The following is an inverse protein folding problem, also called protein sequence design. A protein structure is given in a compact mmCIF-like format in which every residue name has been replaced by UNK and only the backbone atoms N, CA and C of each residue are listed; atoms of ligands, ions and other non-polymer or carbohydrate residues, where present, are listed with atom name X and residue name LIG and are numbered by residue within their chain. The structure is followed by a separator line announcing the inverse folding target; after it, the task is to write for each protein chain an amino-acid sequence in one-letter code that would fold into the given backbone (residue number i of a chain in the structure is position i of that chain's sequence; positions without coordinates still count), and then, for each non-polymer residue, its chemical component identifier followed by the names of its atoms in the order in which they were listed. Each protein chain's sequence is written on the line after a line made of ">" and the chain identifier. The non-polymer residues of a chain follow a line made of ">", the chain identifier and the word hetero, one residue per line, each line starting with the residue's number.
data_IF_841092151716
#
_entry.id   IF_841092151716
#
_cell.length_a   1.000
_cell.length_b   1.000
_cell.length_c   1.000
_cell.angle_alpha   90.00
_cell.angle_beta   90.00
_cell.angle_gamma   90.00
#
_symmetry.space_group_name_H-M   'P 1'
#
loop_
_entity.id
_entity.type
_entity.pdbx_description
1 polymer ?
#
# COMPACT_ATOMS: atom_id res chain seq x y z
N UNK A 1 2.05 0.68 -6.30
CA UNK A 1 2.03 1.68 -5.02
C UNK A 1 1.25 3.13 -5.75
N UNK A 2 0.18 3.39 -4.59
CA UNK A 2 -0.49 5.14 -4.96
C UNK A 2 -1.01 5.57 -3.84
N UNK A 3 -0.56 6.73 -3.77
CA UNK A 3 -0.61 7.74 -2.69
C UNK A 3 -0.78 7.57 -1.23
N UNK A 4 0.70 7.04 -1.33
CA UNK A 4 1.72 6.61 0.52
C UNK A 4 1.76 7.53 1.09
N UNK A 5 1.74 9.17 0.54
CA UNK A 5 2.77 10.07 0.63
C UNK A 5 2.16 10.79 2.43
N UNK A 6 0.47 10.74 2.35
CA UNK A 6 -0.54 11.48 3.20
C UNK A 6 -1.39 10.35 3.74
N UNK A 7 -2.52 10.86 4.43
CA UNK A 7 -3.47 9.96 5.05
C UNK A 7 -2.94 9.12 6.01
N UNK A 8 -4.01 8.14 6.28
CA UNK A 8 -3.80 6.62 7.42
C UNK A 8 -3.12 6.85 8.68
N UNK A 9 -2.23 8.17 9.11
CA UNK A 9 -1.64 8.62 10.00
C UNK A 9 0.04 7.84 9.87
N UNK A 10 0.46 7.03 10.73
CA UNK A 10 1.93 6.15 10.78
C UNK A 10 1.14 4.80 10.30
N UNK A 11 0.40 4.38 9.83
CA UNK A 11 -0.30 2.95 9.25
C UNK A 11 0.24 3.27 8.18
N UNK A 12 0.60 2.06 7.18
CA UNK A 12 0.15 1.89 5.62
C UNK A 12 -1.20 0.71 5.31
N UNK A 13 -2.50 1.59 4.37
CA UNK A 13 -3.14 0.74 4.13
C UNK A 13 -2.65 -0.11 2.90
N UNK A 14 -3.73 -1.10 2.96
CA UNK A 14 -3.30 -2.87 2.10
C UNK A 14 -4.95 -3.03 1.71
N UNK A 15 -4.53 -3.16 0.07
CA UNK A 15 -5.84 -4.04 -0.21
C UNK A 15 -4.90 -5.37 -0.95
N UNK A 16 -5.50 -6.43 -0.57
CA UNK A 16 -4.44 -7.40 -1.03
C UNK A 16 -5.68 -8.04 -1.88
N UNK A 17 -5.65 -8.33 -3.20
CA UNK A 17 -6.69 -9.08 -4.46
C UNK A 17 -5.93 -10.54 -4.39
N UNK A 18 -7.10 -11.53 -4.59
CA UNK A 18 -6.82 -12.94 -4.17
C UNK A 18 -5.72 -13.41 -3.20
N UNK A 19 -5.79 -12.87 -2.52
CA UNK A 19 -4.98 -13.26 -0.83
C UNK A 19 -4.38 -14.71 -1.17
N UNK A 20 -3.65 -14.69 -0.92
CA UNK A 20 -2.19 -16.47 -0.69
C UNK A 20 -1.28 -15.67 -0.10
N UNK A 21 -0.12 -16.37 -1.03
CA UNK A 21 1.15 -16.01 -0.45
C UNK A 21 1.69 -14.74 -0.09
N UNK A 22 0.92 -13.55 -0.94
CA UNK A 22 1.64 -12.07 -1.08
C UNK A 22 1.01 -11.77 0.17
N UNK A 23 -0.32 -11.90 1.16
CA UNK A 23 -0.96 -11.51 1.93
C UNK A 23 -0.05 -12.21 3.19
N UNK A 24 0.18 -13.61 3.46
CA UNK A 24 1.02 -13.82 4.04
C UNK A 24 2.46 -13.30 4.04
N UNK A 25 2.81 -13.11 3.27
CA UNK A 25 4.63 -12.20 3.20
C UNK A 25 4.01 -10.80 4.25
N UNK A 26 2.83 -10.29 3.45
CA UNK A 26 2.90 -8.89 4.25
C UNK A 26 2.48 -8.85 6.09
N UNK A 27 1.77 -9.85 6.03
CA UNK A 27 1.80 -10.35 7.65
C UNK A 27 2.71 -10.70 8.60
N UNK A 28 3.35 -11.45 7.56
CA UNK A 28 4.82 -11.69 8.59
C UNK A 28 6.08 -10.54 8.35
N UNK A 29 6.18 -9.67 7.34
CA UNK A 29 6.87 -8.74 7.47
C UNK A 29 6.45 -7.74 8.73
N UNK A 30 5.56 -7.26 8.58
CA UNK A 30 4.39 -6.28 9.69
C UNK A 30 4.81 -6.84 11.30
N UNK A 31 4.90 -8.36 11.29
CA UNK A 31 4.99 -8.78 12.65
C UNK A 31 6.37 -8.56 12.89
N UNK A 32 7.14 -9.23 12.14
CA UNK A 32 9.12 -8.44 11.97
C UNK A 32 9.27 -7.52 12.58
N UNK A 33 8.96 -6.43 11.40
CA UNK A 33 8.92 -5.19 11.94
C UNK A 33 8.72 -4.10 12.79
N UNK A 34 7.35 -4.89 13.26
CA UNK A 34 6.42 -3.87 14.19
C UNK A 34 5.63 -2.88 13.60
N UNK A 35 5.90 -2.43 11.98
CA UNK A 35 5.43 -1.74 11.18
C UNK A 35 3.41 -2.02 10.88
N UNK A 36 3.13 -0.91 11.35
CA UNK A 36 1.65 -0.84 11.29
C UNK A 36 1.22 -0.80 10.13
N UNK A 37 -0.17 -1.64 9.71
CA UNK A 37 -0.72 -1.88 8.51
C UNK A 37 -2.13 -2.22 9.18
N UNK A 38 -2.56 -1.08 7.96
CA UNK A 38 -4.49 -1.27 7.95
C UNK A 38 -4.34 -2.55 6.77
N UNK A 39 -5.27 -3.25 7.01
CA UNK A 39 -5.66 -4.18 5.87
C UNK A 39 -7.17 -3.27 5.40
N UNK A 40 -7.36 -3.02 4.20
CA UNK A 40 -8.66 -2.88 4.02
C UNK A 40 -9.35 -3.79 2.88
N UNK A 41 -10.72 -3.55 2.90
CA UNK A 41 -11.51 -4.38 2.18
C UNK A 41 -11.15 -3.77 0.72
N UNK A 42 -11.63 -4.86 -0.48
CA UNK A 42 -11.31 -5.08 -1.87
C UNK A 42 -12.41 -4.08 -2.06
N UNK A 43 -12.64 -2.76 -1.87
CA UNK A 43 -13.93 -2.26 -2.68
C UNK A 43 -14.10 -1.99 -4.52
N UNK A 44 -14.83 -1.85 -4.79
CA UNK A 44 -15.16 -1.95 -6.21
C UNK A 44 -14.80 -0.03 -6.36
N UNK A 45 -14.30 0.51 -6.14
CA UNK A 45 -13.72 1.98 -6.31
C UNK A 45 -12.42 2.48 -5.98
N UNK A 46 -11.43 0.93 -5.33
CA UNK A 46 -10.36 1.31 -5.04
C UNK A 46 -9.20 0.49 -6.29
N UNK A 47 -9.24 1.32 -7.39
CA UNK A 47 -8.55 1.18 -8.41
C UNK A 47 -7.43 1.75 -8.78
N UNK A 48 -6.33 0.82 -8.75
CA UNK A 48 -5.10 1.40 -9.49
C UNK A 48 -4.58 0.17 -10.58
N UNK A 49 -3.23 0.82 -10.88
CA UNK A 49 -2.90 -0.14 -12.18
C UNK A 49 -2.65 -1.83 -11.10
N UNK A 50 -2.87 -1.83 -10.39
CA UNK A 50 -3.16 -3.25 -9.66
C UNK A 50 -3.81 -4.04 -10.36
N UNK A 51 -5.09 -3.07 -10.88
CA UNK A 51 -6.50 -4.27 -11.37
C UNK A 51 -6.44 -4.67 -12.51
N UNK A 52 -5.17 -3.85 -13.52
CA UNK A 52 -5.30 -4.76 -14.97
C UNK A 52 -4.78 -6.19 -14.24
N UNK A 53 -3.84 -6.57 -13.75
CA UNK A 53 -3.03 -7.82 -12.96
C UNK A 53 -4.48 -8.21 -12.48
N UNK A 54 -4.96 -7.98 -11.17
CA UNK A 54 -6.05 -8.68 -11.00
C UNK A 54 -6.97 -9.69 -12.08
N UNK A 55 -7.24 -8.54 -12.62
CA UNK A 55 -8.48 -9.37 -13.77
C UNK A 55 -7.91 -10.56 -14.51
N UNK A 56 -6.20 -10.81 -14.72
CA UNK A 56 -5.58 -11.38 -15.35
C UNK A 56 -5.67 -12.94 -14.37
N UNK A 57 -6.37 -12.64 -13.16
CA UNK A 57 -6.20 -13.74 -12.44
C UNK A 57 -4.92 -13.82 -11.74
N UNK A 58 -4.28 -13.11 -11.40
CA UNK A 58 -2.53 -12.52 -10.75
C UNK A 58 -3.05 -11.70 -8.98
N UNK A 59 -2.53 -12.89 -8.23
CA UNK A 59 -2.13 -12.10 -6.98
C UNK A 59 -1.86 -10.39 -6.80
N UNK A 60 -2.52 -10.06 -6.26
CA UNK A 60 -1.87 -8.55 -6.27
C UNK A 60 -1.93 -7.68 -4.79
N UNK A 61 -0.98 -6.55 -4.67
CA UNK A 61 -0.86 -6.46 -3.44
C UNK A 61 -0.96 -4.60 -3.85
N UNK A 62 -1.78 -4.09 -3.39
CA UNK A 62 -2.12 -2.13 -3.70
C UNK A 62 -2.02 -1.35 -2.07
N UNK A 63 -0.64 -1.25 -2.02
CA UNK A 63 -0.20 -0.09 -1.09
C UNK A 63 -1.28 1.38 -1.32
N UNK A 64 -1.96 1.71 -0.14
CA UNK A 64 -2.98 2.88 -0.44
C UNK A 64 -3.16 3.07 0.76
N UNK A 65 -2.80 4.82 0.88
CA UNK A 65 -3.20 5.30 1.89
C UNK A 65 -4.63 6.29 2.43
N UNK A 66 -5.17 6.03 1.04
CA UNK A 66 -6.49 6.23 1.19
C UNK A 66 -6.94 7.67 0.24
N UNK A 67 -7.82 8.61 -0.12
CA UNK A 67 -8.03 9.58 -0.69
C UNK A 67 -8.03 10.79 0.28
N UNK A 68 -7.76 12.41 -0.29
CA UNK A 68 -7.91 13.41 0.25
C UNK A 68 -8.68 14.59 -0.07
N UNK A 69 -9.29 15.86 0.39
CA UNK A 69 -9.43 16.82 -0.45
C UNK A 69 -9.10 17.24 -1.44
N UNK A 70 -7.66 17.20 -1.24
CA UNK A 70 -6.69 18.07 -3.18
C UNK A 70 -6.60 16.44 -3.92
N UNK A 71 -7.23 15.65 -3.72
CA UNK A 71 -6.92 14.10 -4.85
C UNK A 71 -8.16 14.99 -6.10
N UNK A 72 -7.20 14.62 -7.19
CA UNK A 72 -7.39 15.78 -8.49
C UNK A 72 -7.52 16.94 -8.75
N UNK A 73 -6.81 17.92 -7.68
CA UNK A 73 -7.30 19.21 -7.75
C UNK A 73 -5.82 19.92 -8.49
N UNK A 74 -5.43 20.81 -8.18
CA UNK A 74 -4.05 21.70 -8.56
C UNK A 74 -3.36 22.09 -7.42
N UNK A 75 -4.05 21.58 -5.84
CA UNK A 75 -3.85 21.52 -4.49
C UNK A 75 -3.17 20.41 -4.28
N UNK A 76 -2.80 19.31 -4.89
CA UNK A 76 -2.26 18.02 -4.42
C UNK A 76 -0.57 18.72 -4.71
N UNK A 77 0.31 19.37 -3.59
CA UNK A 77 1.35 19.98 -3.99
C UNK A 77 2.02 19.09 -3.14
N UNK A 78 3.19 19.00 -3.42
CA UNK A 78 4.35 17.91 -2.47
C UNK A 78 4.71 18.79 -0.95
N UNK A 79 4.16 19.90 -0.61
CA UNK A 79 4.39 20.09 0.78
C UNK A 79 3.38 19.78 1.77
N UNK A 80 2.27 19.27 0.78
CA UNK A 80 0.84 18.71 1.55
C UNK A 80 1.95 17.18 1.85
N UNK A 81 2.92 16.67 1.35
CA UNK A 81 3.18 15.32 2.12
C UNK A 81 3.71 14.98 3.40
N UNK A 82 3.28 13.92 3.99
CA UNK A 82 4.54 13.34 5.12
C UNK A 82 5.47 12.77 4.38
N UNK A 83 6.60 13.32 4.51
CA UNK A 83 7.89 12.88 4.13
C UNK A 83 8.48 11.94 4.53
N UNK A 84 8.36 11.95 6.15
CA UNK A 84 8.90 11.04 7.09
C UNK A 84 7.94 9.65 7.18
N UNK A 85 6.71 9.65 7.40
CA UNK A 85 6.00 9.06 6.74
C UNK A 85 5.93 7.75 5.46
N UNK A 86 5.92 8.94 4.79
CA UNK A 86 6.57 8.09 3.37
C UNK A 86 7.78 7.31 3.41
N UNK A 87 8.68 7.38 3.74
CA UNK A 87 9.82 6.89 3.91
C UNK A 87 10.15 5.66 5.17
N UNK A 88 8.97 5.92 5.88
CA UNK A 88 9.02 4.73 6.87
C UNK A 88 8.36 3.55 6.20
N UNK A 89 7.15 4.07 5.26
CA UNK A 89 6.33 2.89 4.06
C UNK A 89 7.17 2.19 3.51
N UNK A 90 7.95 3.49 2.76
CA UNK A 90 8.77 2.81 1.68
C UNK A 90 9.76 1.92 2.31
N UNK A 91 10.39 1.87 3.62
CA UNK A 91 11.23 0.88 3.96
C UNK A 91 10.40 -0.58 4.16
N UNK A 92 9.35 -0.13 4.75
CA UNK A 92 8.69 -1.53 4.92
C UNK A 92 8.03 -2.40 3.30
N UNK A 93 7.58 -1.46 2.36
CA UNK A 93 6.98 -2.03 1.23
C UNK A 93 8.56 -2.55 0.85
N UNK A 94 9.86 -2.06 0.72
CA UNK A 94 10.97 -2.32 0.43
C UNK A 94 11.65 -3.86 1.03
N UNK A 95 10.82 -4.26 2.28
CA UNK A 95 11.25 -5.43 2.83
C UNK A 95 10.04 -6.55 2.73
N UNK A 96 9.21 -5.92 2.27
CA UNK A 96 8.42 -7.26 1.76
C UNK A 96 8.53 -7.51 0.25
N UNK A 97 9.01 -6.56 -0.71
CA UNK A 97 9.78 -7.05 -2.07
C UNK A 97 11.12 -7.67 -1.86
N UNK A 98 12.02 -7.44 -0.38
CA UNK A 98 12.77 -8.15 -0.98
C UNK A 98 12.47 -9.63 -0.40
N UNK A 99 11.51 -9.84 0.45
CA UNK A 99 11.02 -11.21 0.92
C UNK A 99 10.19 -12.46 -0.60
N UNK A 100 9.72 -11.37 -1.35
CA UNK A 100 9.07 -11.60 -2.21
C UNK A 100 9.91 -11.79 -3.23
N UNK A 101 11.24 -11.40 -3.32
CA UNK A 101 12.56 -11.57 -4.31
C UNK A 101 13.58 -12.65 -3.84
N UNK A 102 13.23 -13.25 -2.36
CA UNK A 102 14.15 -13.96 -2.27
C UNK A 102 13.61 -15.37 -2.17
N UNK A 103 12.55 -15.52 -2.80
CA UNK A 103 11.81 -16.69 -2.95
C UNK A 103 11.98 -17.25 -4.25
#
# INVERSE_FOLDING_TARGET
>A
LDMIGRNEGDALGIVTRKPGKLAEIINETSKQTGFAITQKEAKNNYYSDDHTFYRKNLETIFFFSGLHPDYHTPDDEAERLDFKVMKDRVIFIFEVIKKIAAR
#
